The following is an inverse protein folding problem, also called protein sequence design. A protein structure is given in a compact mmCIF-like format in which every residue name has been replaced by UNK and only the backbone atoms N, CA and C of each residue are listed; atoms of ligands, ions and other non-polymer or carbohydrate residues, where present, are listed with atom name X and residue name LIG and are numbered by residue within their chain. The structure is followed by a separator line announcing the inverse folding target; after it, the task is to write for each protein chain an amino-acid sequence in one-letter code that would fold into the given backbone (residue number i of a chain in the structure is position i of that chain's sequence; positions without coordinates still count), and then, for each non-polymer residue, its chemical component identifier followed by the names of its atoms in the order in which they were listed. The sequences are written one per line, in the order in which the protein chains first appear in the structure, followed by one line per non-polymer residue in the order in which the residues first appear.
data_IF_366279363394
#
_entry.id   IF_366279363394
#
_cell.length_a   1.000
_cell.length_b   1.000
_cell.length_c   1.000
_cell.angle_alpha   90.00
_cell.angle_beta   90.00
_cell.angle_gamma   90.00
#
_symmetry.space_group_name_H-M   'P 1'
#
loop_
_entity.id
_entity.type
_entity.pdbx_description
1 polymer ?
#
# COMPACT_ATOMS: atom_id res chain seq x y z
N UNK A 1 -0.60 -2.11 7.07
CA UNK A 1 -1.53 -1.16 8.66
C UNK A 1 -2.60 -1.06 8.08
N UNK A 2 -3.89 -1.27 8.79
CA UNK A 2 -5.16 -0.78 8.64
C UNK A 2 -5.53 0.39 9.93
N UNK A 3 -5.86 1.46 9.32
CA UNK A 3 -6.66 2.08 10.95
C UNK A 3 -8.05 2.56 10.23
N UNK A 4 -8.77 2.73 11.20
CA UNK A 4 -9.98 4.38 10.73
C UNK A 4 -10.20 5.29 11.84
N UNK A 5 -10.27 5.86 11.44
CA UNK A 5 -10.59 7.05 12.59
C UNK A 5 -11.91 7.71 13.41
N UNK A 6 -12.96 6.52 12.66
CA UNK A 6 -14.21 6.35 13.44
C UNK A 6 -13.96 5.50 14.89
N UNK A 7 -13.50 4.84 14.76
CA UNK A 7 -12.61 4.23 15.93
C UNK A 7 -11.79 5.02 16.88
N UNK A 8 -12.23 5.35 18.04
CA UNK A 8 -11.00 6.22 18.62
C UNK A 8 -10.10 4.92 19.61
N UNK A 9 -9.36 5.71 19.37
CA UNK A 9 -7.61 4.40 20.32
C UNK A 9 -7.04 3.71 19.41
N UNK A 10 -5.68 3.69 19.25
CA UNK A 10 -5.01 3.40 18.97
C UNK A 10 -5.04 1.41 18.67
N UNK A 11 -5.25 1.08 20.16
CA UNK A 11 -5.61 0.03 20.86
C UNK A 11 -6.69 -1.34 20.34
N UNK A 12 -7.69 -0.63 19.70
CA UNK A 12 -8.74 -1.25 19.61
C UNK A 12 -9.09 -1.92 18.43
N UNK A 13 -8.35 -1.49 17.21
CA UNK A 13 -8.42 -2.58 15.92
C UNK A 13 -7.33 -2.41 15.06
N UNK A 14 -6.45 -2.69 15.57
CA UNK A 14 -5.51 -2.33 13.65
C UNK A 14 -3.90 -2.53 14.08
N UNK A 15 -4.02 -1.96 15.42
CA UNK A 15 -2.11 -2.10 15.38
C UNK A 15 -1.16 -3.89 16.13
N UNK A 16 -1.64 -3.84 16.51
CA UNK A 16 -1.52 -5.32 17.49
C UNK A 16 -1.95 -6.63 17.19
N UNK A 17 -2.65 -6.28 16.05
CA UNK A 17 -3.16 -8.12 15.68
C UNK A 17 -3.83 -8.71 14.62
N UNK A 18 -4.50 -7.46 14.23
CA UNK A 18 -5.38 -7.64 12.65
C UNK A 18 -4.80 -6.68 11.86
N UNK A 19 -3.39 -5.49 11.86
CA UNK A 19 -2.62 -4.66 10.43
C UNK A 19 -1.40 -5.27 10.41
N UNK A 20 -0.75 -6.00 10.65
CA UNK A 20 0.45 -6.07 10.01
C UNK A 20 0.56 -7.56 9.38
N UNK A 21 0.56 -7.13 7.74
CA UNK A 21 0.38 -8.28 7.05
C UNK A 21 1.66 -8.39 6.10
N UNK A 22 2.66 -9.30 6.70
CA UNK A 22 4.17 -9.24 6.01
C UNK A 22 3.79 -9.28 4.68
N UNK A 23 4.35 -9.05 3.69
CA UNK A 23 4.88 -9.38 2.15
C UNK A 23 5.79 -10.59 1.67
N UNK A 24 5.30 -11.29 0.79
CA UNK A 24 6.33 -12.25 0.32
C UNK A 24 7.78 -11.77 1.05
N UNK A 25 8.62 -12.95 1.34
CA UNK A 25 9.68 -12.48 1.29
C UNK A 25 10.88 -12.07 0.47
N UNK A 26 10.52 -12.54 -0.69
CA UNK A 26 11.42 -12.00 -1.89
C UNK A 26 10.93 -11.09 -2.78
N UNK A 27 10.01 -9.88 -2.02
CA UNK A 27 9.75 -8.69 -2.45
C UNK A 27 10.90 -7.75 -2.52
N UNK A 28 12.13 -7.66 -1.94
CA UNK A 28 13.07 -6.20 -1.24
C UNK A 28 14.39 -7.09 -2.88
N UNK A 29 14.18 -8.39 -3.21
CA UNK A 29 15.12 -8.55 -4.23
C UNK A 29 14.62 -8.47 -5.57
N UNK A 30 13.29 -8.39 -5.51
CA UNK A 30 12.44 -8.21 -6.54
C UNK A 30 12.41 -6.55 -6.60
N UNK A 31 12.10 -5.94 -5.85
CA UNK A 31 11.96 -4.18 -5.70
C UNK A 31 13.02 -3.75 -6.82
N UNK A 32 14.24 -4.52 -5.93
CA UNK A 32 16.09 -3.99 -6.35
C UNK A 32 16.50 -4.49 -7.50
N UNK A 33 15.62 -5.49 -8.33
CA UNK A 33 15.89 -6.27 -9.84
C UNK A 33 15.50 -5.17 -10.63
N UNK A 34 14.29 -4.76 -10.35
CA UNK A 34 13.11 -3.56 -11.38
C UNK A 34 13.76 -2.26 -10.73
N UNK A 35 14.98 -1.94 -10.15
CA UNK A 35 14.52 -1.00 -9.74
C UNK A 35 13.60 0.02 -9.04
N UNK A 36 12.61 -0.80 -7.94
CA UNK A 36 11.18 -0.30 -8.10
C UNK A 36 11.55 0.30 -5.99
N UNK A 37 10.83 1.17 -5.96
CA UNK A 37 10.96 1.55 -4.33
C UNK A 37 9.71 0.86 -3.64
N UNK A 38 10.22 0.28 -2.45
CA UNK A 38 9.60 -0.22 -1.64
C UNK A 38 9.05 0.96 0.02
N UNK A 39 8.20 0.60 -0.27
CA UNK A 39 7.45 1.63 1.43
C UNK A 39 6.30 0.91 1.68
N UNK A 40 6.05 1.27 3.34
CA UNK A 40 5.22 0.62 4.09
C UNK A 40 3.60 1.15 3.73
N UNK A 41 2.58 0.31 3.07
CA UNK A 41 1.54 0.32 3.06
C UNK A 41 0.67 0.88 4.28
N UNK A 42 0.26 1.85 4.48
CA UNK A 42 -1.48 2.11 5.68
C UNK A 42 -2.27 1.71 4.96
N UNK A 43 -3.22 1.24 5.32
CA UNK A 43 -4.67 1.45 4.72
C UNK A 43 -6.04 2.20 5.53
N UNK A 44 -6.58 2.92 5.34
CA UNK A 44 -6.96 3.70 6.06
C UNK A 44 -8.83 3.53 4.97
N UNK A 45 -10.16 3.59 5.82
CA UNK A 45 -11.29 3.87 5.48
C UNK A 45 -11.75 5.03 4.31
N UNK A 46 -11.24 6.04 4.78
CA UNK A 46 -11.31 7.44 4.40
C UNK A 46 -10.47 7.66 2.90
N UNK A 47 -11.29 8.47 1.88
CA UNK A 47 -10.50 9.07 0.75
C UNK A 47 -9.87 10.24 1.20
N UNK A 48 -10.29 11.20 1.96
CA UNK A 48 -9.30 12.20 2.30
C UNK A 48 -8.58 12.24 3.52
N UNK A 49 -7.95 12.89 3.81
CA UNK A 49 -6.70 12.57 5.02
C UNK A 49 -7.20 14.17 5.46
N UNK A 50 -7.15 13.62 7.16
CA UNK A 50 -7.44 14.45 8.05
C UNK A 50 -6.05 14.26 9.09
N UNK A 51 -5.68 15.46 10.04
CA UNK A 51 -4.60 15.80 10.71
C UNK A 51 -4.60 14.38 11.44
N UNK A 52 -5.55 13.77 12.21
CA UNK A 52 -5.27 12.22 12.66
C UNK A 52 -5.06 11.53 12.05
N UNK A 53 -5.26 11.31 10.93
CA UNK A 53 -4.96 10.05 9.90
C UNK A 53 -3.39 10.55 9.75
N UNK A 54 -2.64 11.37 9.24
CA UNK A 54 -1.58 11.71 8.95
C UNK A 54 -0.44 11.37 10.55
N UNK A 55 -0.83 11.77 11.07
CA UNK A 55 -0.01 11.32 12.54
C UNK A 55 -0.42 10.14 13.01
N UNK A 56 -1.37 9.34 12.67
CA UNK A 56 -1.42 7.59 12.76
C UNK A 56 -0.52 7.06 12.12
N UNK A 57 -0.16 7.56 10.55
CA UNK A 57 0.46 6.87 9.43
C UNK A 57 2.16 7.44 9.95
N UNK A 58 2.16 8.60 10.04
CA UNK A 58 3.80 8.90 10.76
C UNK A 58 4.28 7.58 11.72
N UNK A 59 3.73 7.67 13.12
CA UNK A 59 3.85 6.94 14.11
C UNK A 59 3.73 5.85 14.20
N UNK A 60 3.11 5.02 12.98
CA UNK A 60 3.54 3.65 12.54
C UNK A 60 4.51 3.63 11.25
N UNK A 61 5.21 4.67 10.80
CA UNK A 61 6.01 4.43 9.95
C UNK A 61 5.23 4.34 8.43
N UNK A 62 4.17 4.97 8.13
CA UNK A 62 3.64 4.58 7.03
C UNK A 62 4.12 5.43 5.83
N UNK A 63 4.10 5.11 4.73
CA UNK A 63 4.48 5.68 3.58
C UNK A 63 3.80 6.02 2.43
N UNK A 64 2.68 4.82 2.41
CA UNK A 64 1.76 5.36 1.38
C UNK A 64 0.43 4.71 2.08
N UNK A 65 -0.59 5.42 1.82
CA UNK A 65 -2.07 5.15 1.91
C UNK A 65 -3.10 4.52 0.78
N UNK A 66 -3.50 3.55 1.14
CA UNK A 66 -4.69 3.00 0.22
C UNK A 66 -6.10 2.61 1.13
N UNK A 67 -7.13 2.36 0.42
CA UNK A 67 -8.52 1.65 1.15
C UNK A 67 -8.46 0.40 1.11
N UNK A 68 -7.92 -0.75 0.47
CA UNK A 68 -7.82 -1.84 -0.04
C UNK A 68 -6.67 -3.20 0.42
N UNK A 69 -5.67 -2.41 0.72
CA UNK A 69 -4.46 -3.36 1.04
C UNK A 69 -4.55 -4.67 2.19
N UNK A 70 -4.83 -3.72 3.52
CA UNK A 70 -5.37 -4.46 4.33
C UNK A 70 -6.27 -5.48 4.53
N UNK A 71 -7.15 -5.38 3.50
CA UNK A 71 -8.03 -6.36 3.56
C UNK A 71 -8.40 -7.42 3.02
N UNK A 72 -6.82 -7.53 1.83
CA UNK A 72 -6.19 -8.45 0.70
C UNK A 72 -5.48 -8.90 1.65
N UNK A 73 -4.29 -8.26 2.59
CA UNK A 73 -3.10 -8.89 3.26
C UNK A 73 -4.26 -10.18 4.56
N UNK A 74 -5.40 -9.22 5.07
CA UNK A 74 -6.08 -10.15 5.85
C UNK A 74 -6.49 -11.14 4.95
N UNK A 75 -7.41 -11.58 4.09
CA UNK A 75 -7.52 -12.56 3.76
C UNK A 75 -6.38 -13.80 3.25
N UNK A 76 -5.04 -12.78 2.70
CA UNK A 76 -4.39 -13.73 1.99
C UNK A 76 -3.68 -14.32 3.35
N UNK A 77 -3.18 -14.00 4.48
CA UNK A 77 -2.89 -14.01 5.82
C UNK A 77 -3.93 -15.87 6.58
N UNK A 78 -4.93 -15.38 6.07
CA UNK A 78 -6.00 -16.45 6.62
C UNK A 78 -5.75 -17.83 5.82
N UNK A 79 -5.47 -17.54 4.54
CA UNK A 79 -5.41 -18.49 3.40
C UNK A 79 -3.59 -19.14 3.64
N UNK A 80 -2.58 -18.62 4.23
CA UNK A 80 -1.24 -18.88 4.17
C UNK A 80 -0.90 -18.53 3.04
N UNK A 81 -1.34 -17.74 1.91
CA UNK A 81 -1.16 -17.37 0.77
C UNK A 81 -0.12 -16.05 0.79
N UNK A 82 1.57 -16.40 0.10
CA UNK A 82 2.39 -15.34 0.05
C UNK A 82 1.53 -13.87 -0.73
N UNK A 83 2.03 -12.68 0.12
CA UNK A 83 1.18 -11.89 -1.04
C UNK A 83 2.43 -10.40 -1.46
N UNK A 84 2.32 -9.96 -2.26
CA UNK A 84 2.87 -8.74 -3.10
C UNK A 84 1.99 -7.92 -3.25
N UNK A 85 2.19 -6.48 -3.17
CA UNK A 85 1.45 -5.20 -3.47
C UNK A 85 2.56 -4.38 -4.59
N UNK A 86 1.62 -4.22 -5.39
CA UNK A 86 2.43 -2.97 -6.90
C UNK A 86 1.31 -1.95 -6.66
N UNK A 87 2.02 -0.89 -6.31
CA UNK A 87 1.02 0.44 -6.26
C UNK A 87 1.73 1.49 -7.23
N UNK A 88 0.68 2.15 -7.31
CA UNK A 88 0.96 3.53 -7.78
C UNK A 88 0.80 4.46 -7.66
N UNK A 89 1.42 6.13 -7.06
CA UNK A 89 0.93 7.19 -6.00
C UNK A 89 0.66 8.03 -7.06
N UNK A 90 -1.10 8.36 -6.86
CA UNK A 90 -1.49 9.30 -7.25
C UNK A 90 -1.43 10.95 -6.85
N UNK A 91 -1.42 10.85 -5.76
CA UNK A 91 -1.59 11.93 -4.99
C UNK A 91 -0.42 12.05 -3.85
N UNK A 92 -0.16 13.29 -3.26
CA UNK A 92 0.61 13.65 -1.92
C UNK A 92 -0.43 14.06 -1.06
N UNK A 93 -0.79 13.39 -0.39
CA UNK A 93 -1.57 13.22 0.96
C UNK A 93 -1.35 14.84 2.01
N UNK A 94 0.13 15.53 1.94
CA UNK A 94 0.74 16.57 2.28
C UNK A 94 0.91 17.86 1.35
N UNK A 95 0.70 17.57 0.25
CA UNK A 95 1.16 18.62 -0.71
C UNK A 95 0.31 19.90 -0.20
N UNK A 96 -1.08 19.86 0.45
CA UNK A 96 -1.72 20.85 0.58
C UNK A 96 -2.61 21.10 -0.40
N UNK A 97 -2.57 20.80 -1.46
CA UNK A 97 -4.10 20.62 -2.86
C UNK A 97 -4.83 19.56 -2.42
N UNK A 98 -5.71 19.67 -3.57
CA UNK A 98 -7.00 19.08 -3.26
C UNK A 98 -7.00 17.54 -3.83
N UNK A 99 -7.08 16.34 -2.83
CA UNK A 99 -6.76 15.29 -3.33
C UNK A 99 -7.25 14.67 -4.67
N UNK A 100 -8.10 15.16 -4.14
CA UNK A 100 -9.58 15.05 -6.10
C UNK A 100 -8.83 15.09 -7.08
N UNK A 101 -8.62 16.54 -6.73
CA UNK A 101 -7.73 17.19 -8.48
C UNK A 101 -7.07 16.83 -8.76
N UNK A 102 -5.98 16.24 -8.03
CA UNK A 102 -4.35 15.70 -8.30
C UNK A 102 -4.50 14.67 -8.96
N UNK A 103 -5.16 13.70 -7.83
CA UNK A 103 -5.50 12.29 -8.32
C UNK A 103 -6.31 12.36 -9.20
N UNK A 104 -7.16 13.16 -9.96
CA UNK A 104 -7.92 13.15 -11.28
C UNK A 104 -6.90 13.46 -12.64
N UNK A 105 -5.99 14.61 -12.24
CA UNK A 105 -4.62 15.06 -13.11
C UNK A 105 -3.54 13.81 -13.18
N UNK A 106 -3.28 12.84 -12.43
CA UNK A 106 -2.26 12.20 -12.26
C UNK A 106 -2.92 10.49 -12.57
N UNK A 107 -4.17 10.37 -12.66
CA UNK A 107 -4.39 9.50 -12.43
C UNK A 107 -4.48 8.23 -13.84
N UNK A 108 -4.19 8.97 -15.21
CA UNK A 108 -3.83 8.24 -16.30
C UNK A 108 -2.19 7.84 -16.06
N UNK A 109 -1.26 8.78 -16.25
CA UNK A 109 -0.10 8.59 -15.46
C UNK A 109 0.77 7.58 -14.54
N UNK A 110 -0.65 7.34 -13.85
CA UNK A 110 0.12 6.64 -12.82
C UNK A 110 -0.83 5.00 -13.27
N UNK A 111 -1.99 4.87 -13.77
CA UNK A 111 -2.31 3.74 -14.60
C UNK A 111 -1.15 2.86 -15.56
N UNK A 112 -0.70 4.26 -16.18
CA UNK A 112 0.31 3.78 -17.61
C UNK A 112 1.62 3.02 -16.60
N UNK A 113 2.11 3.98 -15.77
CA UNK A 113 3.15 3.29 -14.82
C UNK A 113 3.13 1.75 -13.72
N UNK A 114 1.91 1.96 -13.44
CA UNK A 114 1.51 0.94 -12.55
C UNK A 114 1.62 -0.72 -13.71
N UNK A 115 0.62 -0.43 -14.85
CA UNK A 115 0.46 -1.61 -16.03
C UNK A 115 2.04 -1.70 -16.49
N UNK A 116 3.14 -0.82 -16.91
CA UNK A 116 4.40 -0.98 -16.95
C UNK A 116 5.10 -1.91 -15.75
N UNK A 117 4.79 -1.50 -14.21
CA UNK A 117 5.81 -2.27 -13.29
C UNK A 117 5.34 -3.43 -13.39
N UNK A 118 3.26 -3.90 -12.90
CA UNK A 118 2.91 -5.03 -13.66
C UNK A 118 3.61 -6.14 -14.47
N UNK A 119 3.96 -5.55 -15.68
CA UNK A 119 4.42 -6.63 -16.71
C UNK A 119 6.09 -6.94 -16.51
N UNK A 120 6.54 -5.90 -15.71
CA UNK A 120 8.18 -6.37 -15.01
C UNK A 120 7.69 -7.20 -14.22
N UNK A 121 7.28 -6.97 -12.87
CA UNK A 121 7.21 -8.03 -12.22
C UNK A 121 6.76 -9.44 -12.21
N UNK A 122 5.53 -9.68 -13.77
CA UNK A 122 4.92 -10.92 -14.02
C UNK A 122 6.58 -11.42 -14.90
N UNK A 123 7.12 -10.86 -15.64
CA UNK A 123 8.08 -11.54 -15.98
C UNK A 123 9.00 -11.99 -15.19
N UNK A 124 9.91 -11.41 -13.96
CA UNK A 124 10.70 -11.22 -13.39
C UNK A 124 10.10 -12.45 -12.34
N UNK A 125 8.78 -12.66 -11.81
CA UNK A 125 8.44 -14.30 -11.70
C UNK A 125 8.25 -15.21 -12.12
N UNK A 126 7.83 -15.08 -13.16
CA UNK A 126 7.76 -16.27 -14.44
C UNK A 126 9.49 -16.90 -15.01
N UNK A 127 10.26 -16.32 -14.90
CA UNK A 127 11.63 -16.30 -15.07
C UNK A 127 12.26 -16.92 -14.10
N UNK A 128 11.79 -17.03 -12.50
CA UNK A 128 12.60 -16.87 -11.48
C UNK A 128 11.58 -18.06 -10.67
N UNK A 129 10.62 -18.72 -10.53
CA UNK A 129 9.74 -18.96 -10.01
C UNK A 129 9.45 -20.08 -10.86
N UNK A 130 10.20 -21.69 -10.58
CA UNK A 130 9.34 -23.08 -11.08
C UNK A 130 8.39 -23.36 -10.81
N UNK A 131 7.44 -22.81 -11.10
CA UNK A 131 5.88 -23.40 -10.57
C UNK A 131 5.60 -24.69 -10.58
#
# INVERSE_FOLDING_TARGET
MFHDRRVPGDDAWGTQSLGNYPVWEGSPALAKALELKMGKVTTGSSLDMQPCDLEMIQKHGGELKDMEGAAVGFVCSLFKTPILYVKSVTDLCDSGAETFEEFSRNLHKACEALKTANEQVIDYLTKRVNW
#
